data_IF_605978931655
#
_entry.id   IF_605978931655
#
_cell.length_a   1.000
_cell.length_b   1.000
_cell.length_c   1.000
_cell.angle_alpha   90.00
_cell.angle_beta   90.00
_cell.angle_gamma   90.00
#
_symmetry.space_group_name_H-M   'P 1'
#
loop_
_entity.id
_entity.type
_entity.pdbx_description
1 polymer ?
#
# COMPACT_ATOMS: atom_id res chain seq x y z
N UNK A 1 42.80 -10.00 16.19
CA UNK A 1 40.94 -10.12 16.34
C UNK A 1 40.57 -8.99 15.74
N UNK A 2 39.59 -8.87 15.25
CA UNK A 2 38.37 -9.92 14.64
C UNK A 2 38.11 -10.42 13.45
N UNK A 3 38.76 -11.98 13.64
CA UNK A 3 37.74 -13.07 12.81
C UNK A 3 36.47 -13.51 13.08
N UNK A 4 36.03 -12.82 11.83
CA UNK A 4 34.08 -12.83 11.58
C UNK A 4 33.76 -12.64 10.12
N UNK A 5 34.64 -13.53 9.66
CA UNK A 5 34.25 -14.42 8.10
C UNK A 5 32.91 -15.62 8.80
N UNK A 6 31.84 -14.52 8.69
CA UNK A 6 30.38 -15.93 8.83
C UNK A 6 30.43 -15.49 6.86
N UNK A 7 30.60 -16.64 6.20
CA UNK A 7 30.53 -16.52 4.44
C UNK A 7 28.90 -16.71 4.28
N UNK A 8 27.84 -16.09 4.92
CA UNK A 8 26.32 -16.28 4.61
C UNK A 8 26.26 -14.09 4.51
N UNK A 9 27.19 -13.29 4.64
CA UNK A 9 26.75 -11.98 5.18
C UNK A 9 27.47 -11.60 3.65
N UNK A 10 26.79 -11.10 2.55
CA UNK A 10 27.73 -10.64 1.60
C UNK A 10 27.91 -8.75 1.30
N UNK A 11 26.63 -8.87 2.46
CA UNK A 11 26.21 -7.15 2.15
C UNK A 11 27.38 -6.73 3.29
N UNK A 12 27.81 -7.53 4.77
CA UNK A 12 28.50 -6.99 5.81
C UNK A 12 30.13 -6.65 5.04
N UNK A 13 30.62 -7.80 4.21
CA UNK A 13 31.65 -7.79 3.89
C UNK A 13 31.75 -6.15 2.74
N UNK A 14 30.88 -6.12 2.12
CA UNK A 14 31.07 -5.25 1.21
C UNK A 14 30.79 -3.52 1.72
N UNK A 15 30.19 -3.61 3.49
CA UNK A 15 30.61 -2.25 3.46
C UNK A 15 31.53 -2.29 4.48
N UNK A 16 32.01 -3.54 4.83
CA UNK A 16 33.41 -3.32 5.85
C UNK A 16 34.64 -2.80 4.36
N UNK A 17 34.36 -3.56 3.28
CA UNK A 17 35.52 -3.16 2.08
C UNK A 17 34.93 -1.51 1.93
N UNK A 18 33.89 -1.11 1.87
CA UNK A 18 33.90 0.26 1.34
C UNK A 18 34.04 1.12 2.92
N UNK A 19 34.24 0.82 3.94
CA UNK A 19 34.88 1.92 4.98
C UNK A 19 36.33 1.69 5.16
N UNK A 20 36.47 0.34 4.34
CA UNK A 20 38.52 0.22 4.45
C UNK A 20 39.17 1.52 3.34
N UNK A 21 38.24 1.44 2.21
CA UNK A 21 38.38 2.83 1.20
C UNK A 21 38.24 3.78 1.78
N UNK A 22 37.61 4.56 2.67
CA UNK A 22 37.25 5.66 3.19
C UNK A 22 38.49 6.25 4.31
N UNK A 23 38.64 4.91 5.26
CA UNK A 23 39.88 5.06 6.23
C UNK A 23 41.16 5.09 5.69
N UNK A 24 41.31 4.91 4.29
CA UNK A 24 42.94 4.71 4.29
C UNK A 24 42.89 6.39 3.30
N UNK A 25 42.08 7.26 3.42
CA UNK A 25 42.10 8.53 1.99
C UNK A 25 42.70 7.97 0.71
N UNK A 26 41.93 8.67 -0.10
CA UNK A 26 42.43 8.68 -1.87
C UNK A 26 42.91 8.66 -1.93
N UNK A 27 43.39 7.46 -2.57
CA UNK A 27 44.26 6.60 -3.66
C UNK A 27 43.79 5.59 -4.75
N UNK A 28 43.18 6.36 -5.68
CA UNK A 28 42.67 5.40 -7.20
C UNK A 28 42.30 4.33 -7.09
N UNK A 29 41.72 3.81 -6.53
CA UNK A 29 40.83 2.65 -6.17
C UNK A 29 39.37 2.63 -6.55
N UNK A 30 38.94 1.67 -7.65
CA UNK A 30 37.77 2.09 -8.03
C UNK A 30 36.64 1.19 -7.26
N UNK A 31 35.84 2.29 -6.75
CA UNK A 31 34.83 1.82 -5.87
C UNK A 31 34.13 0.27 -6.11
N UNK A 32 34.37 -0.06 -4.87
CA UNK A 32 33.52 -1.66 -5.25
C UNK A 32 32.38 -1.73 -5.01
N UNK A 33 31.66 -2.62 -6.42
CA UNK A 33 30.32 -2.61 -6.73
C UNK A 33 29.09 -3.70 -5.60
N UNK A 34 28.43 -3.60 -5.05
CA UNK A 34 27.83 -4.38 -4.44
C UNK A 34 27.12 -5.69 -5.63
N UNK A 35 27.27 -6.76 -5.45
CA UNK A 35 26.93 -7.79 -6.87
C UNK A 35 26.00 -8.51 -5.82
N UNK A 36 25.56 -8.84 -4.34
CA UNK A 36 24.67 -9.28 -3.86
C UNK A 36 23.14 -9.10 -3.60
N UNK A 37 22.51 -10.01 -3.25
CA UNK A 37 20.90 -9.95 -2.94
C UNK A 37 20.67 -8.33 -2.87
N UNK A 38 19.86 -7.39 -2.94
CA UNK A 38 19.09 -6.32 -2.66
C UNK A 38 17.87 -6.34 -2.52
N UNK A 39 17.62 -6.16 -1.05
CA UNK A 39 16.46 -5.54 -0.76
C UNK A 39 16.34 -3.92 -0.40
N UNK A 40 14.90 -3.77 -0.54
CA UNK A 40 14.81 -1.90 0.06
C UNK A 40 16.08 -1.60 0.87
N UNK A 41 16.05 -2.22 2.25
CA UNK A 41 16.66 -1.37 3.00
C UNK A 41 18.57 -1.79 2.41
N UNK A 42 18.44 -2.59 2.02
CA UNK A 42 20.17 -2.71 1.20
C UNK A 42 20.79 -1.68 0.25
N UNK A 43 19.29 -1.25 -0.71
CA UNK A 43 19.70 -0.38 -1.45
C UNK A 43 19.42 0.48 -1.01
N UNK A 44 18.45 1.27 0.15
CA UNK A 44 18.60 2.53 0.72
C UNK A 44 19.85 2.90 1.23
N UNK A 45 20.76 1.82 1.85
CA UNK A 45 22.20 2.25 2.56
C UNK A 45 23.20 2.32 1.85
N UNK A 46 22.98 1.57 0.20
CA UNK A 46 24.18 1.99 -0.56
C UNK A 46 23.83 3.12 -1.18
N UNK A 47 22.88 3.71 -0.82
CA UNK A 47 22.38 5.32 -2.10
C UNK A 47 22.77 6.10 -0.86
N UNK A 48 22.74 5.67 0.50
CA UNK A 48 23.18 6.88 1.19
C UNK A 48 24.50 6.62 1.80
N UNK A 49 25.48 5.70 1.56
CA UNK A 49 26.75 5.76 1.55
C UNK A 49 27.59 6.37 -0.05
N UNK A 50 26.78 6.31 -0.71
CA UNK A 50 27.29 7.16 -2.36
C UNK A 50 27.27 8.46 -2.08
N UNK A 51 25.72 9.33 -1.50
CA UNK A 51 25.39 10.44 -1.47
C UNK A 51 26.79 10.99 -0.05
N UNK A 52 27.10 10.51 0.75
CA UNK A 52 27.98 10.91 1.54
C UNK A 52 29.44 10.65 1.08
N UNK A 53 29.49 9.78 0.48
CA UNK A 53 31.02 9.71 -0.81
C UNK A 53 31.57 10.60 -1.81
N UNK A 54 30.34 11.40 -2.19
CA UNK A 54 29.95 12.87 -3.09
C UNK A 54 30.16 13.87 -2.39
N UNK A 55 29.80 13.63 -0.73
CA UNK A 55 30.24 14.66 0.10
C UNK A 55 31.63 15.43 0.55
N UNK A 56 32.20 14.28 0.86
CA UNK A 56 33.23 14.08 1.61
C UNK A 56 34.37 15.48 0.94
N UNK A 57 34.95 14.96 -0.77
CA UNK A 57 35.84 15.46 -1.25
C UNK A 57 35.65 17.43 -1.38
N UNK A 58 33.56 16.81 -1.47
CA UNK A 58 33.44 18.84 -1.29
C UNK A 58 33.96 19.70 0.18
N UNK A 59 34.22 18.91 1.12
CA UNK A 59 34.16 19.43 2.57
C UNK A 59 35.65 19.56 2.35
N UNK A 60 36.16 18.80 1.98
CA UNK A 60 37.68 18.98 1.99
C UNK A 60 38.26 19.96 1.06
N UNK A 61 37.60 19.95 0.30
CA UNK A 61 37.97 21.37 -1.00
C UNK A 61 37.45 22.52 0.15
N UNK A 62 36.55 22.72 0.68
CA UNK A 62 36.04 24.01 1.23
C UNK A 62 37.20 24.25 2.78
N UNK A 63 37.33 23.49 3.21
CA UNK A 63 38.48 23.31 4.26
C UNK A 63 40.04 23.94 3.79
N UNK A 64 40.41 23.48 2.72
CA UNK A 64 41.82 23.61 2.00
C UNK A 64 41.35 25.37 1.89
N UNK A 65 40.72 26.20 1.07
CA UNK A 65 40.11 27.38 1.11
C UNK A 65 40.35 28.02 2.15
N UNK A 66 39.50 27.98 3.06
CA UNK A 66 39.54 28.64 4.39
C UNK A 66 40.63 28.86 4.96
N UNK A 67 42.08 27.52 5.05
CA UNK A 67 43.12 28.33 5.66
C UNK A 67 44.21 28.80 4.71
N UNK A 68 43.86 29.43 3.18
CA UNK A 68 44.58 29.79 2.84
C UNK A 68 44.58 31.53 2.83
N UNK A 69 42.94 31.80 3.28
CA UNK A 69 42.83 32.87 3.58
C UNK A 69 43.06 33.38 4.92
N UNK A 70 43.59 32.45 5.49
CA UNK A 70 44.04 33.21 6.95
C UNK A 70 45.83 33.10 6.89
N UNK A 71 46.26 32.96 6.32
CA UNK A 71 47.57 33.41 5.76
C UNK A 71 48.08 34.89 5.47
N UNK A 72 47.31 35.54 4.96
CA UNK A 72 47.17 36.63 4.20
C UNK A 72 47.02 38.09 4.81
N UNK A 73 47.00 38.09 6.20
CA UNK A 73 46.56 39.23 6.79
C UNK A 73 47.58 39.57 7.92
N UNK A 74 48.32 39.26 7.93
CA UNK A 74 49.49 39.76 9.07
C UNK A 74 50.56 40.44 8.67
N UNK A 75 50.73 41.66 8.41
CA UNK A 75 51.67 42.44 8.48
C UNK A 75 52.02 43.95 8.19
N UNK A 76 52.42 45.54 9.15
CA UNK A 76 52.20 46.66 8.94
C UNK A 76 51.85 47.28 9.16
N UNK A 77 51.96 48.36 9.95
CA UNK A 77 52.96 48.97 11.05
C UNK A 77 52.05 49.97 11.72
N UNK A 78 53.15 49.89 13.10
CA UNK A 78 52.91 51.10 14.09
C UNK A 78 53.14 52.91 13.64
N UNK A 79 52.30 53.12 14.22
CA UNK A 79 53.00 54.20 15.18
C UNK A 79 52.38 55.77 15.26
N UNK A 80 52.05 56.48 16.32
CA UNK A 80 52.09 57.69 16.92
C UNK A 80 50.51 58.44 17.06
N UNK A 81 50.62 59.07 18.58
CA UNK A 81 49.75 59.87 19.24
C UNK A 81 49.54 61.65 18.65
N UNK A 82 48.88 62.10 19.44
CA UNK A 82 47.51 62.53 19.48
C UNK A 82 47.31 64.50 19.11
N UNK A 83 45.57 64.88 19.01
CA UNK A 83 45.52 65.87 19.48
C UNK A 83 43.90 66.24 19.96
N UNK A 84 43.23 66.96 20.90
CA UNK A 84 42.14 67.38 21.70
C UNK A 84 41.31 68.24 20.61
N UNK A 85 40.25 68.49 21.07
CA UNK A 85 38.85 69.59 21.09
C UNK A 85 37.64 69.00 20.09
N UNK A 86 36.71 69.10 21.31
CA UNK A 86 35.62 69.60 21.15
C UNK A 86 34.70 69.81 20.42
N UNK A 87 33.40 69.25 20.33
CA UNK A 87 32.34 70.25 19.67
C UNK A 87 30.96 69.83 18.98
N UNK A 88 29.79 69.64 19.30
CA UNK A 88 28.97 69.66 18.34
C UNK A 88 27.77 68.57 17.99
N UNK A 89 26.86 68.59 18.56
CA UNK A 89 25.43 67.86 17.70
C UNK A 89 25.42 67.92 16.43
N UNK A 90 25.25 66.97 15.50
CA UNK A 90 24.71 67.17 14.25
C UNK A 90 24.12 65.73 13.69
N UNK A 91 22.95 65.86 12.86
CA UNK A 91 21.93 64.61 13.09
C UNK A 91 23.11 64.11 11.86
N UNK A 92 23.22 62.62 12.33
CA UNK A 92 24.12 61.43 11.60
C UNK A 92 23.38 61.05 10.60
N UNK A 93 23.81 62.05 8.85
CA UNK A 93 23.62 61.02 7.83
C UNK A 93 24.76 59.77 7.96
N UNK A 94 24.37 58.44 7.70
CA UNK A 94 24.86 57.06 8.02
C UNK A 94 25.97 57.42 6.79
N UNK A 95 27.49 57.14 7.79
CA UNK A 95 29.19 57.35 7.08
C UNK A 95 28.79 56.35 5.68
N UNK A 96 29.20 56.67 4.39
CA UNK A 96 29.62 55.67 3.75
C UNK A 96 30.21 54.41 3.60
N UNK A 97 30.77 54.26 5.22
CA UNK A 97 31.03 53.14 5.60
C UNK A 97 30.20 52.04 6.33
N UNK A 98 29.12 53.03 7.36
CA UNK A 98 27.94 52.54 7.81
C UNK A 98 26.87 51.71 6.50
N UNK A 99 26.68 52.24 5.46
CA UNK A 99 25.79 51.82 4.54
C UNK A 99 26.38 50.34 4.03
N UNK A 100 27.66 50.55 3.72
CA UNK A 100 28.46 49.26 3.20
C UNK A 100 28.37 48.40 4.59
N UNK A 101 28.66 48.22 5.54
CA UNK A 101 28.49 47.44 6.57
C UNK A 101 26.83 46.74 6.87
N UNK A 102 25.82 47.58 6.24
CA UNK A 102 24.67 47.61 6.36
C UNK A 102 24.16 46.41 5.17
N UNK A 103 24.62 46.72 4.26
CA UNK A 103 24.41 46.31 3.12
C UNK A 103 25.42 44.54 3.02
N UNK A 104 26.45 44.73 3.86
CA UNK A 104 27.06 43.71 4.00
C UNK A 104 26.37 42.90 4.97
N UNK A 105 25.65 43.22 5.93
CA UNK A 105 25.06 42.55 6.82
C UNK A 105 23.62 42.20 6.25
N UNK A 106 23.34 42.86 5.47
CA UNK A 106 22.16 42.22 4.32
C UNK A 106 22.03 41.55 3.81
N UNK A 107 22.99 41.38 2.95
CA UNK A 107 23.27 40.48 2.11
C UNK A 107 23.64 39.02 2.71
N UNK A 108 24.71 39.25 3.81
CA UNK A 108 24.63 37.93 4.67
C UNK A 108 23.51 37.61 5.29
N UNK A 109 22.48 38.06 5.54
CA UNK A 109 21.04 37.06 6.12
C UNK A 109 20.27 36.95 5.22
N UNK A 110 20.67 37.12 4.01
CA UNK A 110 19.74 37.08 2.80
C UNK A 110 20.25 35.23 2.42
N UNK A 111 21.38 35.17 2.05
CA UNK A 111 22.61 34.25 2.11
C UNK A 111 22.35 33.27 3.12
N UNK A 112 22.04 33.78 4.63
CA UNK A 112 21.90 32.51 5.48
C UNK A 112 20.33 31.92 5.01
N UNK A 113 19.76 32.71 4.67
CA UNK A 113 18.02 32.10 4.30
C UNK A 113 18.00 31.48 3.47
N UNK A 114 19.26 31.36 2.51
CA UNK A 114 19.03 30.79 1.20
C UNK A 114 19.52 29.29 1.63
N UNK A 115 20.76 29.71 2.69
CA UNK A 115 21.16 28.37 2.90
C UNK A 115 20.28 27.04 3.82
N UNK A 116 19.73 28.14 4.85
CA UNK A 116 18.48 27.37 5.27
C UNK A 116 17.58 26.31 4.33
N UNK A 117 16.98 27.29 3.19
CA UNK A 117 16.11 26.96 2.61
C UNK A 117 16.79 25.91 1.75
N UNK A 118 17.78 25.46 1.41
CA UNK A 118 19.02 24.33 0.64
C UNK A 118 19.10 23.53 1.74
N UNK A 119 18.88 23.64 3.35
CA UNK A 119 19.02 22.68 3.69
C UNK A 119 17.74 21.55 3.71
N UNK A 120 16.72 22.47 3.71
CA UNK A 120 15.12 22.54 3.86
C UNK A 120 14.16 22.78 5.00
N UNK A 121 15.10 23.74 5.74
CA UNK A 121 14.23 24.53 6.91
C UNK A 121 13.65 25.62 6.09
N UNK A 122 12.39 26.13 6.36
CA UNK A 122 12.01 26.68 5.32
C UNK A 122 10.97 27.82 7.03
N UNK A 123 11.31 27.80 8.16
CA UNK A 123 10.82 28.45 9.04
C UNK A 123 11.97 29.65 9.37
N UNK A 124 12.59 29.84 8.45
CA UNK A 124 13.72 31.03 8.88
C UNK A 124 13.58 32.21 7.85
N UNK A 125 13.95 33.48 8.30
CA UNK A 125 12.97 34.84 7.71
C UNK A 125 14.39 35.82 7.67
N UNK A 126 14.47 36.31 6.85
CA UNK A 126 15.55 37.52 6.51
C UNK A 126 14.79 38.59 7.73
N UNK A 127 15.24 38.58 8.75
CA UNK A 127 14.97 39.83 9.67
C UNK A 127 15.74 41.20 10.01
N UNK A 128 16.93 41.16 9.00
CA UNK A 128 17.39 42.55 9.27
C UNK A 128 16.85 43.80 8.53
N UNK A 129 16.98 44.93 9.34
CA UNK A 129 16.67 45.87 9.06
C UNK A 129 17.12 46.55 7.93
N UNK A 130 15.99 46.17 6.58
CA UNK A 130 16.58 46.47 5.26
C UNK A 130 16.26 48.36 5.00
N UNK A 131 17.27 49.04 4.46
CA UNK A 131 17.01 50.41 4.00
C UNK A 131 17.21 50.41 2.98
N UNK A 132 16.62 50.97 1.92
CA UNK A 132 16.23 50.90 0.43
C UNK A 132 15.27 50.07 -0.46
N UNK A 133 14.84 50.82 -1.29
CA UNK A 133 13.69 50.33 -2.46
C UNK A 133 14.30 49.04 -2.57
N UNK A 134 15.75 48.28 -3.14
CA UNK A 134 16.01 47.41 -4.06
C UNK A 134 16.02 46.20 -2.76
N UNK A 135 16.60 46.57 -1.89
CA UNK A 135 16.91 45.21 -0.79
C UNK A 135 15.61 45.18 0.31
N UNK A 136 14.61 45.94 0.46
CA UNK A 136 13.17 46.18 0.99
C UNK A 136 12.62 45.06 -0.02
N UNK A 137 12.63 45.23 -1.74
CA UNK A 137 12.09 44.45 -2.57
C UNK A 137 12.49 42.90 -2.35
N UNK A 138 13.72 42.75 -1.93
CA UNK A 138 14.47 41.37 -2.16
C UNK A 138 14.27 40.85 -0.98
N UNK A 139 14.65 41.24 0.27
CA UNK A 139 13.84 40.53 1.43
C UNK A 139 12.35 40.35 1.77
N UNK A 140 11.65 40.83 0.87
CA UNK A 140 10.15 40.45 1.24
C UNK A 140 10.37 39.13 -0.17
N UNK A 141 10.58 39.49 -1.30
CA UNK A 141 10.77 38.52 -2.24
C UNK A 141 11.33 37.09 -2.02
N UNK A 142 12.22 37.05 -1.40
CA UNK A 142 13.01 35.89 -0.69
C UNK A 142 11.79 35.31 0.45
N UNK A 143 11.73 36.12 1.56
CA UNK A 143 10.51 35.85 2.42
C UNK A 143 9.07 35.73 2.04
N UNK A 144 8.80 35.64 0.68
CA UNK A 144 7.40 35.36 0.09
C UNK A 144 7.95 33.50 -0.39
N UNK A 145 8.74 33.55 -0.83
CA UNK A 145 9.38 32.39 -1.24
C UNK A 145 9.18 31.19 -0.35
N UNK A 146 10.35 31.61 1.06
CA UNK A 146 10.13 30.50 1.78
C UNK A 146 8.96 30.32 2.45
N UNK A 147 7.91 31.30 2.19
CA UNK A 147 6.49 31.36 3.17
C UNK A 147 5.88 29.90 2.13
N UNK A 148 5.68 30.46 0.72
CA UNK A 148 5.21 29.39 -0.24
C UNK A 148 5.65 28.08 -0.10
N UNK A 149 7.05 27.87 0.14
CA UNK A 149 8.18 26.60 0.33
C UNK A 149 7.51 25.54 1.41
N UNK A 150 7.28 26.63 2.43
CA UNK A 150 6.91 26.07 3.99
C UNK A 150 5.16 25.95 3.84
N UNK A 151 4.56 26.72 3.18
CA UNK A 151 2.86 25.91 3.18
C UNK A 151 2.92 24.83 1.92
N UNK A 152 3.44 24.69 0.90
CA UNK A 152 4.04 23.48 -0.05
C UNK A 152 4.36 22.47 1.07
N UNK A 153 5.36 22.31 1.40
CA UNK A 153 6.63 20.89 2.27
C UNK A 153 5.51 20.35 3.00
N UNK A 154 4.68 21.54 3.96
CA UNK A 154 3.91 21.06 5.10
C UNK A 154 2.66 20.53 4.25
N UNK A 155 1.56 20.98 3.63
CA UNK A 155 0.62 20.61 2.81
C UNK A 155 1.20 18.92 2.06
N UNK A 156 1.94 18.53 1.46
CA UNK A 156 2.80 17.27 1.24
C UNK A 156 2.65 16.33 2.08
N UNK A 157 3.16 17.00 3.49
CA UNK A 157 4.00 16.28 4.44
C UNK A 157 2.32 16.01 5.28
N UNK A 158 1.49 16.36 5.56
CA UNK A 158 0.48 16.30 6.00
C UNK A 158 -0.47 15.26 4.97
N UNK A 159 -0.62 15.70 3.13
CA UNK A 159 -1.30 14.77 2.88
C UNK A 159 -1.02 12.89 3.21
N UNK A 160 0.62 12.59 3.01
CA UNK A 160 1.57 11.77 3.17
C UNK A 160 1.07 11.21 4.55
N UNK A 161 1.08 12.10 5.50
CA UNK A 161 1.04 11.57 6.79
C UNK A 161 -0.51 11.06 7.15
N UNK A 162 -1.28 11.63 6.77
CA UNK A 162 -2.89 11.49 6.70
C UNK A 162 -3.23 10.05 5.74
N UNK A 163 -2.43 9.55 4.60
CA UNK A 163 -2.56 8.49 3.48
C UNK A 163 -2.30 7.39 4.65
N UNK A 164 -0.97 7.60 5.47
CA UNK A 164 -0.43 6.52 5.90
C UNK A 164 -1.06 6.21 7.21
N UNK A 165 -2.01 7.37 7.93
CA UNK A 165 -2.78 7.10 9.07
C UNK A 165 -4.47 6.65 8.84
N UNK A 166 -4.43 6.40 7.65
CA UNK A 166 -5.55 5.93 6.82
C UNK A 166 -6.76 6.87 6.98
N UNK A 167 -6.55 8.09 7.12
CA UNK A 167 -7.29 9.34 6.88
C UNK A 167 -7.03 9.65 5.55
N UNK A 168 -7.93 9.16 4.29
CA UNK A 168 -8.02 9.12 2.71
C UNK A 168 -8.92 10.49 3.03
N UNK A 169 -8.23 11.41 2.11
CA UNK A 169 -8.93 12.59 1.26
C UNK A 169 -8.48 13.69 1.94
N UNK A 170 -7.41 13.77 2.26
CA UNK A 170 -6.84 15.24 2.64
C UNK A 170 -6.09 15.76 1.10
N UNK A 171 -6.02 16.80 1.15
CA UNK A 171 -5.45 17.62 -0.36
C UNK A 171 -4.42 19.11 0.19
N UNK A 172 -3.66 19.32 -0.60
CA UNK A 172 -3.16 20.52 -0.58
C UNK A 172 -3.85 22.09 -1.34
N UNK A 173 -3.32 22.62 -0.47
CA UNK A 173 -3.67 24.12 -1.63
C UNK A 173 -3.18 23.78 -2.92
N UNK A 174 -4.05 24.52 -3.90
CA UNK A 174 -3.35 24.53 -5.16
C UNK A 174 -3.16 26.10 -5.64
N UNK A 175 -2.99 26.85 -4.57
CA UNK A 175 -3.29 28.48 -4.75
C UNK A 175 -1.87 28.65 -5.32
N UNK A 176 -0.43 27.80 -5.58
CA UNK A 176 0.36 27.83 -5.79
C UNK A 176 0.66 28.42 -7.18
N UNK A 177 0.61 29.22 -7.70
CA UNK A 177 0.74 29.42 -9.33
C UNK A 177 2.19 29.25 -9.60
N UNK A 178 2.02 28.52 -10.86
CA UNK A 178 3.14 27.79 -11.72
C UNK A 178 3.07 26.23 -11.82
N UNK A 179 4.27 25.77 -11.63
CA UNK A 179 4.51 24.42 -11.85
C UNK A 179 4.30 23.74 -10.25
N UNK A 180 4.25 24.52 -8.94
CA UNK A 180 3.64 24.37 -7.70
C UNK A 180 1.97 24.04 -8.37
N UNK A 181 1.08 24.83 -8.97
CA UNK A 181 -0.08 24.41 -9.06
C UNK A 181 0.09 22.67 -9.87
N UNK A 182 0.85 22.56 -10.37
CA UNK A 182 0.52 20.98 -11.55
C UNK A 182 1.00 19.66 -10.63
N UNK A 183 2.15 20.46 -9.64
CA UNK A 183 2.55 19.35 -8.52
C UNK A 183 1.36 19.14 -7.80
N UNK A 184 0.77 20.37 -6.74
CA UNK A 184 -0.31 19.89 -6.15
C UNK A 184 -1.09 19.45 -6.76
N UNK A 185 -1.64 19.83 -7.99
CA UNK A 185 -3.12 19.04 -8.63
C UNK A 185 -2.45 17.35 -8.85
N UNK A 186 -1.31 17.32 -9.36
CA UNK A 186 -1.31 15.82 -9.55
C UNK A 186 -1.01 14.97 -7.87
N UNK A 187 -0.38 15.55 -7.10
CA UNK A 187 -0.90 14.86 -5.76
C UNK A 187 -2.34 14.90 -5.20
N UNK A 188 -2.87 15.95 -5.24
CA UNK A 188 -4.36 15.95 -4.77
C UNK A 188 -4.83 14.44 -5.69
N UNK A 189 -4.82 14.71 -7.10
CA UNK A 189 -5.48 13.70 -7.89
C UNK A 189 -5.25 12.19 -7.26
N UNK A 190 -3.37 11.59 -7.25
CA UNK A 190 -3.22 10.61 -6.87
C UNK A 190 -3.86 9.93 -5.53
N UNK A 191 -4.22 11.18 -4.33
CA UNK A 191 -4.41 10.96 -2.92
C UNK A 191 -6.10 10.70 -3.22
N UNK A 192 -6.93 11.64 -4.34
CA UNK A 192 -8.38 11.45 -4.70
C UNK A 192 -9.08 10.02 -5.32
N UNK A 193 -8.07 9.55 -6.04
CA UNK A 193 -7.90 8.33 -6.59
C UNK A 193 -7.92 7.06 -5.64
N UNK A 194 -6.71 7.29 -4.83
CA UNK A 194 -6.33 6.28 -3.95
C UNK A 194 -7.59 6.25 -2.94
N UNK A 195 -8.30 7.12 -2.43
CA UNK A 195 -8.87 7.19 -1.37
C UNK A 195 -10.56 6.56 -2.74
N UNK A 196 -10.79 7.06 -3.80
CA UNK A 196 -11.90 6.30 -3.72
C UNK A 196 -12.01 4.97 -4.18
N UNK A 197 -10.95 4.43 -4.68
CA UNK A 197 -10.39 2.86 -4.80
C UNK A 197 -10.57 1.98 -3.62
N UNK A 198 -10.14 2.64 -2.50
CA UNK A 198 -10.10 2.17 -0.99
C UNK A 198 -11.22 2.11 -0.68
N UNK A 199 -12.15 3.16 -0.98
CA UNK A 199 -13.38 3.40 -0.31
C UNK A 199 -14.77 2.23 -1.01
N UNK A 200 -14.71 2.04 -2.38
CA UNK A 200 -15.14 1.45 -3.23
C UNK A 200 -14.97 -0.04 -3.05
N UNK A 201 -13.35 -0.60 -2.85
CA UNK A 201 -13.42 -1.73 -2.50
C UNK A 201 -13.88 -2.03 -0.41
N UNK A 202 -14.08 -1.21 0.70
CA UNK A 202 -14.67 -1.12 1.36
C UNK A 202 -16.47 -1.35 1.09
N UNK A 203 -16.72 -0.80 0.41
CA UNK A 203 -18.44 -1.19 0.33
C UNK A 203 -18.74 -2.25 -0.04
N UNK A 204 -17.64 -2.68 -1.26
CA UNK A 204 -17.92 -3.73 -1.84
C UNK A 204 -17.96 -5.26 -1.04
N UNK A 205 -16.67 -5.18 0.05
CA UNK A 205 -16.57 -5.59 1.28
C UNK A 205 -17.81 -5.84 2.24
N UNK A 206 -18.08 -4.50 2.59
CA UNK A 206 -19.58 -4.64 3.52
C UNK A 206 -20.61 -5.21 2.70
N UNK A 207 -20.69 -4.99 1.59
CA UNK A 207 -21.81 -5.74 0.63
C UNK A 207 -21.81 -7.50 0.65
N UNK A 208 -20.37 -7.92 0.96
CA UNK A 208 -19.99 -9.37 0.95
C UNK A 208 -20.47 -9.49 2.47
N UNK A 209 -20.77 -8.89 3.46
CA UNK A 209 -20.90 -9.26 4.53
C UNK A 209 -22.49 -9.53 4.82
N UNK A 210 -23.06 -8.85 3.81
CA UNK A 210 -24.50 -9.16 3.87
C UNK A 210 -25.02 -9.83 2.81
N UNK A 211 -24.23 -10.75 2.20
CA UNK A 211 -24.32 -11.41 0.92
C UNK A 211 -24.63 -11.30 -0.31
N UNK A 212 -24.71 -9.82 -0.68
CA UNK A 212 -24.87 -9.17 -2.10
C UNK A 212 -23.63 -8.78 -2.32
N UNK A 213 -23.47 -10.11 -3.74
CA UNK A 213 -22.24 -10.03 -4.50
C UNK A 213 -22.99 -9.28 -5.70
N UNK A 214 -23.92 -8.41 -5.89
CA UNK A 214 -24.12 -7.35 -7.23
C UNK A 214 -23.40 -6.33 -7.03
N UNK A 215 -22.69 -6.02 -6.03
CA UNK A 215 -21.72 -4.40 -5.96
C UNK A 215 -20.66 -4.52 -7.09
N UNK A 216 -20.16 -3.85 -7.58
CA UNK A 216 -19.36 -3.57 -8.59
C UNK A 216 -18.33 -2.41 -8.02
N UNK A 217 -17.02 -3.11 -8.15
CA UNK A 217 -16.12 -0.92 -8.10
C UNK A 217 -16.54 -0.37 -9.83
N UNK A 218 -16.78 0.37 -10.11
CA UNK A 218 -16.88 0.86 -11.38
C UNK A 218 -16.18 2.97 -11.39
N UNK A 219 -14.93 2.84 -10.98
CA UNK A 219 -13.83 3.90 -10.81
C UNK A 219 -12.88 3.61 -12.26
N UNK A 220 -12.74 4.77 -12.73
CA UNK A 220 -11.83 4.52 -13.97
C UNK A 220 -10.65 4.87 -13.64
N UNK A 221 -9.55 3.77 -13.61
CA UNK A 221 -8.43 3.75 -12.55
C UNK A 221 -7.81 3.30 -13.71
N UNK A 222 -6.12 3.38 -13.47
CA UNK A 222 -4.98 3.14 -14.37
C UNK A 222 -4.14 1.69 -13.46
N UNK A 223 -3.18 1.24 -14.44
CA UNK A 223 -1.67 0.51 -13.77
C UNK A 223 -2.82 -0.66 -12.72
N UNK A 224 -1.79 -1.06 -11.62
CA UNK A 224 -1.96 -1.57 -10.86
C UNK A 224 -3.47 -1.64 -9.60
N UNK A 225 -3.98 -0.73 -10.01
CA UNK A 225 -5.35 -0.01 -9.54
C UNK A 225 -6.16 -0.47 -10.36
N UNK A 226 -6.13 -0.47 -11.44
CA UNK A 226 -6.80 -0.92 -12.38
C UNK A 226 -6.89 -2.73 -12.25
N UNK A 227 -5.70 -3.18 -11.80
CA UNK A 227 -5.66 -4.82 -11.98
C UNK A 227 -6.27 -5.01 -10.84
N UNK A 228 -6.71 -4.55 -9.14
CA UNK A 228 -7.13 -4.48 -8.19
C UNK A 228 -8.81 -4.60 -8.55
N UNK A 229 -8.82 -3.61 -9.35
CA UNK A 229 -10.48 -3.44 -9.31
C UNK A 229 -11.14 -4.55 -10.59
N UNK A 230 -10.78 -4.97 -11.33
CA UNK A 230 -10.65 -6.52 -11.74
C UNK A 230 -10.46 -7.55 -11.33
N UNK A 231 -9.62 -7.72 -10.09
CA UNK A 231 -9.54 -8.88 -9.85
C UNK A 231 -10.80 -8.49 -8.58
N UNK A 232 -10.31 -7.74 -7.94
CA UNK A 232 -12.24 -7.89 -6.83
C UNK A 232 -13.72 -7.87 -7.50
N UNK A 233 -13.44 -7.67 -8.51
CA UNK A 233 -14.80 -7.87 -9.54
C UNK A 233 -14.76 -9.01 -10.09
N UNK A 234 -14.01 -10.14 -10.04
CA UNK A 234 -13.60 -11.17 -10.73
C UNK A 234 -14.40 -11.91 -9.54
N UNK A 235 -13.50 -11.53 -8.26
CA UNK A 235 -14.09 -12.29 -7.28
C UNK A 235 -15.19 -12.49 -6.92
N UNK A 236 -16.42 -11.15 -6.67
CA UNK A 236 -17.46 -10.66 -6.64
C UNK A 236 -18.48 -11.85 -7.71
N UNK A 237 -18.15 -11.77 -8.95
CA UNK A 237 -18.85 -12.48 -10.18
C UNK A 237 -18.58 -13.96 -9.80
N UNK A 238 -17.65 -14.62 -9.92
CA UNK A 238 -17.16 -16.16 -8.86
C UNK A 238 -18.33 -15.78 -7.55
N UNK A 239 -18.44 -15.23 -6.73
CA UNK A 239 -19.23 -15.60 -5.67
C UNK A 239 -20.46 -15.96 -6.05
N UNK A 240 -21.14 -14.87 -6.89
CA UNK A 240 -22.16 -14.76 -7.36
C UNK A 240 -23.02 -15.95 -8.49
N UNK A 241 -22.08 -16.39 -9.47
CA UNK A 241 -22.24 -17.07 -10.52
C UNK A 241 -22.43 -18.97 -9.20
N UNK A 242 -21.33 -19.33 -8.44
CA UNK A 242 -21.29 -19.97 -7.19
C UNK A 242 -22.95 -20.16 -6.75
N UNK A 243 -23.20 -19.11 -5.96
CA UNK A 243 -24.31 -19.06 -5.08
C UNK A 243 -25.09 -19.31 -5.92
N UNK A 244 -25.99 -18.49 -7.33
CA UNK A 244 -26.53 -18.68 -8.16
C UNK A 244 -26.75 -20.28 -8.25
N UNK A 245 -25.38 -20.87 -8.82
CA UNK A 245 -26.01 -22.73 -9.65
C UNK A 245 -26.21 -23.31 -8.11
N UNK A 246 -25.66 -22.76 -7.22
CA UNK A 246 -26.08 -23.48 -5.77
C UNK A 246 -27.88 -23.93 -5.62
N UNK A 247 -27.65 -22.55 -5.32
CA UNK A 247 -29.84 -22.74 -5.19
C UNK A 247 -30.42 -22.95 -6.47
N UNK A 248 -30.13 -22.90 -7.49
CA UNK A 248 -30.76 -23.51 -9.12
C UNK A 248 -30.98 -24.88 -8.26
N UNK A 249 -29.56 -25.91 -8.17
CA UNK A 249 -29.87 -27.52 -7.84
C UNK A 249 -30.26 -27.85 -6.52
N UNK A 250 -29.93 -26.57 -5.28
CA UNK A 250 -30.98 -26.92 -4.45
C UNK A 250 -32.37 -26.64 -4.81
N UNK A 251 -32.89 -26.21 -5.31
CA UNK A 251 -34.46 -25.99 -6.01
C UNK A 251 -34.64 -26.88 -6.64
N UNK A 252 -33.76 -27.35 -7.79
CA UNK A 252 -34.39 -28.04 -8.81
C UNK A 252 -34.64 -29.49 -7.87
N UNK A 253 -33.05 -30.11 -7.56
CA UNK A 253 -33.49 -31.43 -6.67
C UNK A 253 -34.06 -31.79 -5.30
N UNK A 254 -34.08 -30.26 -4.75
CA UNK A 254 -34.95 -30.35 -3.44
C UNK A 254 -36.38 -29.88 -3.23
N UNK A 255 -36.89 -29.26 -4.35
CA UNK A 255 -38.24 -28.49 -4.31
C UNK A 255 -39.22 -29.43 -5.46
N UNK A 256 -37.89 -29.22 -6.86
CA UNK A 256 -38.48 -29.50 -8.06
C UNK A 256 -38.75 -31.26 -8.08
N UNK A 257 -38.10 -32.03 -7.18
CA UNK A 257 -37.75 -33.27 -7.21
C UNK A 257 -37.11 -33.30 -8.44
N UNK A 258 -36.37 -32.82 -9.69
CA UNK A 258 -35.65 -33.19 -10.81
C UNK A 258 -34.64 -33.63 -10.30
N UNK A 259 -34.46 -35.07 -9.84
CA UNK A 259 -33.19 -36.00 -9.40
C UNK A 259 -32.20 -36.04 -10.74
N UNK A 260 -30.80 -35.66 -10.63
CA UNK A 260 -29.88 -35.99 -11.33
C UNK A 260 -29.27 -34.86 -11.83
N UNK A 261 -29.93 -33.92 -11.54
CA UNK A 261 -29.59 -32.71 -11.74
C UNK A 261 -27.87 -32.09 -10.57
N UNK A 262 -27.17 -31.43 -11.22
CA UNK A 262 -25.54 -31.27 -10.91
C UNK A 262 -25.48 -29.96 -10.76
N UNK A 263 -24.56 -29.44 -9.92
CA UNK A 263 -24.09 -28.28 -9.75
C UNK A 263 -22.64 -28.33 -10.73
N UNK A 264 -22.76 -27.60 -11.56
CA UNK A 264 -21.78 -27.12 -12.79
C UNK A 264 -20.75 -25.91 -12.42
N UNK A 265 -19.90 -25.64 -12.48
CA UNK A 265 -18.89 -24.72 -12.29
C UNK A 265 -17.82 -24.59 -12.80
N UNK A 266 -17.29 -24.07 -13.74
CA UNK A 266 -16.19 -24.09 -15.10
C UNK A 266 -15.03 -24.55 -14.39
N UNK A 267 -14.72 -23.78 -13.66
CA UNK A 267 -13.33 -22.60 -13.13
C UNK A 267 -13.25 -22.88 -11.51
N UNK A 268 -13.74 -23.50 -10.79
CA UNK A 268 -14.13 -23.91 -9.73
C UNK A 268 -12.89 -24.52 -8.91
N UNK A 269 -11.68 -23.71 -8.41
CA UNK A 269 -10.68 -24.27 -7.81
C UNK A 269 -10.32 -24.11 -5.85
N UNK A 270 -9.34 -25.02 -5.58
CA UNK A 270 -9.33 -24.97 -4.13
C UNK A 270 -10.59 -25.21 -3.14
N UNK A 271 -10.98 -24.94 -2.67
CA UNK A 271 -12.20 -24.93 -1.60
C UNK A 271 -13.64 -24.39 -2.33
N UNK A 272 -13.71 -24.21 -3.29
CA UNK A 272 -14.78 -23.84 -4.54
C UNK A 272 -15.27 -25.70 -5.12
N UNK A 273 -13.95 -25.86 -5.43
CA UNK A 273 -14.64 -27.48 -6.14
C UNK A 273 -14.80 -28.56 -4.85
N UNK A 274 -13.89 -28.17 -3.51
CA UNK A 274 -14.78 -29.08 -2.47
C UNK A 274 -16.06 -28.91 -2.18
N UNK A 275 -16.49 -27.68 -2.56
CA UNK A 275 -18.07 -27.06 -1.96
C UNK A 275 -19.21 -27.80 -2.47
N UNK A 276 -18.75 -27.31 -4.57
CA UNK A 276 -19.50 -27.91 -5.39
C UNK A 276 -19.94 -29.67 -5.49
N UNK A 277 -18.53 -30.56 -5.32
CA UNK A 277 -18.36 -31.77 -5.12
C UNK A 277 -18.97 -32.04 -4.11
N UNK A 278 -19.18 -31.27 -2.88
CA UNK A 278 -20.25 -32.00 -1.75
C UNK A 278 -21.38 -32.14 -2.42
N UNK A 279 -22.06 -30.83 -2.36
CA UNK A 279 -23.57 -30.09 -2.92
C UNK A 279 -23.34 -31.63 -3.85
N UNK A 280 -22.91 -31.91 -4.98
CA UNK A 280 -23.11 -33.00 -6.15
C UNK A 280 -23.27 -34.17 -5.71
N UNK A 281 -22.26 -34.97 -4.28
CA UNK A 281 -22.65 -36.03 -3.96
C UNK A 281 -23.61 -36.29 -3.01
N UNK A 282 -24.38 -34.92 -2.39
CA UNK A 282 -25.85 -35.06 -1.85
C UNK A 282 -26.50 -34.65 -2.60
N UNK A 283 -26.91 -34.40 -4.06
CA UNK A 283 -27.89 -34.29 -5.10
C UNK A 283 -27.79 -35.87 -5.61
N UNK A 284 -26.36 -37.01 -5.78
CA UNK A 284 -26.38 -37.75 -6.40
C UNK A 284 -27.59 -39.03 -5.10
N UNK A 285 -26.73 -38.60 -3.61
CA UNK A 285 -27.39 -39.63 -2.89
C UNK A 285 -28.97 -39.65 -2.68
N UNK A 286 -29.62 -38.53 -3.29
CA UNK A 286 -31.01 -37.75 -2.79
C UNK A 286 -31.72 -38.91 -4.42
N UNK A 287 -31.04 -38.36 -5.24
CA UNK A 287 -31.58 -39.20 -6.81
C UNK A 287 -31.20 -40.91 -6.41
N UNK A 288 -30.21 -41.36 -6.07
CA UNK A 288 -30.72 -43.10 -5.85
C UNK A 288 -31.70 -43.34 -4.67
N UNK A 289 -32.05 -42.58 -3.63
CA UNK A 289 -33.18 -42.48 -2.63
C UNK A 289 -34.23 -42.68 -3.53
N UNK A 290 -34.30 -41.38 -4.55
CA UNK A 290 -35.94 -40.97 -4.63
C UNK A 290 -35.94 -42.34 -5.66
N UNK A 291 -35.07 -42.70 -6.99
CA UNK A 291 -35.28 -43.60 -7.77
C UNK A 291 -35.56 -44.95 -6.99
N UNK A 292 -34.79 -45.57 -6.21
CA UNK A 292 -34.93 -46.69 -5.27
C UNK A 292 -36.36 -47.36 -4.80
N UNK A 293 -37.01 -45.75 -3.64
CA UNK A 293 -38.17 -46.03 -3.49
C UNK A 293 -38.76 -46.04 -4.78
N UNK A 294 -39.31 -45.15 -5.53
CA UNK A 294 -40.14 -45.39 -6.44
C UNK A 294 -40.03 -46.59 -7.32
N UNK A 295 -38.70 -47.17 -7.52
CA UNK A 295 -38.80 -48.63 -7.95
C UNK A 295 -39.33 -49.73 -6.86
N UNK A 296 -39.12 -49.56 -5.65
CA UNK A 296 -39.69 -50.33 -4.56
C UNK A 296 -40.88 -50.44 -4.14
N UNK A 297 -41.82 -48.92 -4.37
CA UNK A 297 -43.38 -49.01 -4.66
C UNK A 297 -43.63 -49.25 -5.83
N UNK A 298 -43.24 -49.39 -6.95
CA UNK A 298 -43.81 -49.74 -8.09
C UNK A 298 -43.46 -51.67 -8.34
N UNK A 299 -42.80 -52.04 -7.45
CA UNK A 299 -42.75 -53.30 -6.94
C UNK A 299 -43.93 -54.13 -6.42
N UNK A 300 -43.75 -53.16 -5.14
CA UNK A 300 -45.25 -53.29 -4.07
C UNK A 300 -47.04 -53.49 -4.91
N UNK A 301 -47.02 -52.50 -6.04
CA UNK A 301 -48.18 -52.37 -6.65
C UNK A 301 -48.30 -53.29 -7.52
N UNK A 302 -46.93 -54.37 -8.01
CA UNK A 302 -47.47 -55.48 -8.73
C UNK A 302 -47.33 -56.57 -7.91
N UNK A 303 -47.45 -56.45 -6.39
CA UNK A 303 -47.55 -57.76 -5.44
C UNK A 303 -46.15 -58.70 -5.39
N UNK A 304 -45.31 -57.62 -5.81
CA UNK A 304 -43.40 -58.26 -5.79
C UNK A 304 -43.06 -58.17 -4.64
N UNK A 305 -43.45 -58.79 -3.52
CA UNK A 305 -43.08 -58.86 -2.41
C UNK A 305 -41.36 -59.39 -1.94
N UNK A 306 -41.17 -60.17 -3.01
CA UNK A 306 -39.26 -60.10 -3.22
C UNK A 306 -38.61 -59.38 -2.99
N UNK A 307 -38.78 -58.15 -3.42
CA UNK A 307 -38.07 -56.76 -3.62
C UNK A 307 -37.23 -56.23 -2.06
N UNK A 308 -36.68 -56.58 -1.98
CA UNK A 308 -35.80 -55.73 -0.68
C UNK A 308 -34.95 -53.82 -1.50
N UNK A 309 -35.39 -53.33 -0.43
CA UNK A 309 -34.77 -52.01 -0.43
C UNK A 309 -33.36 -52.09 0.06
N UNK A 310 -32.41 -51.36 -0.86
CA UNK A 310 -30.86 -51.09 -0.18
C UNK A 310 -30.55 -49.89 -1.25
N UNK A 311 -30.48 -49.02 -0.52
CA UNK A 311 -30.08 -47.11 0.05
C UNK A 311 -28.70 -46.78 -0.33
N UNK A 312 -27.53 -47.98 0.18
CA UNK A 312 -26.26 -47.62 0.43
C UNK A 312 -26.07 -46.71 1.35
N UNK A 313 -27.14 -46.15 2.51
CA UNK A 313 -26.66 -45.06 3.37
C UNK A 313 -26.85 -45.54 4.55
N UNK A 314 -26.31 -44.65 5.28
CA UNK A 314 -26.40 -44.61 6.74
C UNK A 314 -27.53 -43.88 7.39
N UNK A 315 -27.32 -43.79 8.90
CA UNK A 315 -28.28 -43.20 10.33
C UNK A 315 -29.69 -42.96 9.63
N UNK A 316 -30.42 -42.25 9.66
CA UNK A 316 -32.17 -42.68 9.68
C UNK A 316 -32.40 -42.65 8.42
N UNK A 317 -31.72 -42.47 7.22
CA UNK A 317 -32.24 -43.20 6.35
C UNK A 317 -31.92 -44.99 6.21
N UNK A 318 -31.10 -45.41 6.59
CA UNK A 318 -31.04 -46.94 6.67
C UNK A 318 -31.92 -47.52 7.94
N UNK A 319 -32.46 -46.64 8.74
CA UNK A 319 -33.50 -46.81 9.60
C UNK A 319 -34.83 -46.99 8.41
N UNK A 320 -34.97 -45.90 8.31
CA UNK A 320 -35.91 -46.17 6.78
C UNK A 320 -35.95 -46.94 5.54
N UNK A 321 -35.00 -47.48 5.31
CA UNK A 321 -34.47 -48.85 5.05
C UNK A 321 -35.29 -50.24 5.39
N UNK A 322 -34.75 -50.08 6.63
CA UNK A 322 -35.18 -50.92 7.45
C UNK A 322 -36.40 -51.42 7.79
N UNK A 323 -37.11 -50.03 8.23
CA UNK A 323 -38.49 -50.03 8.16
C UNK A 323 -39.41 -50.60 7.19
N UNK A 324 -39.33 -50.18 6.07
CA UNK A 324 -39.72 -50.47 4.56
C UNK A 324 -39.78 -51.76 3.90
N UNK A 325 -38.42 -52.19 4.49
CA UNK A 325 -38.00 -53.71 4.01
C UNK A 325 -39.24 -54.74 5.43
N UNK A 326 -39.54 -53.90 5.94
CA UNK A 326 -40.17 -54.99 7.33
C UNK A 326 -41.66 -54.72 6.81
N UNK A 327 -41.99 -53.74 6.63
CA UNK A 327 -43.50 -53.51 5.74
C UNK A 327 -43.49 -54.38 4.78
N UNK A 328 -43.03 -54.80 3.54
CA UNK A 328 -43.07 -55.62 2.24
C UNK A 328 -43.15 -56.78 3.44
N UNK A 329 -42.45 -57.48 4.13
CA UNK A 329 -41.79 -58.95 4.70
C UNK A 329 -43.48 -59.21 5.54
N UNK A 330 -44.14 -58.00 6.14
CA UNK A 330 -45.62 -58.37 6.85
C UNK A 330 -46.90 -58.67 5.94
N UNK A 331 -46.31 -57.77 4.88
CA UNK A 331 -47.55 -57.69 3.59
C UNK A 331 -47.21 -58.76 2.57
N UNK A 332 -46.09 -59.42 2.34
CA UNK A 332 -45.97 -60.37 1.83
C UNK A 332 -46.66 -61.93 3.10
N UNK A 333 -46.56 -61.97 3.61
CA UNK A 333 -46.88 -62.95 4.80
C UNK A 333 -48.62 -62.89 4.96
N UNK A 334 -48.69 -61.57 5.10
CA UNK A 334 -50.46 -61.72 4.95
C UNK A 334 -50.89 -61.78 3.21
N UNK A 335 -50.21 -61.79 2.00
CA UNK A 335 -50.48 -62.15 0.79
C UNK A 335 -50.63 -63.85 1.04
N UNK A 336 -49.71 -63.98 1.45
CA UNK A 336 -49.32 -65.82 1.15
C UNK A 336 -50.46 -66.54 1.82
N UNK A 337 -50.87 -65.95 3.72
CA UNK A 337 -51.97 -66.83 4.01
C UNK A 337 -53.42 -66.01 3.37
N UNK A 338 -53.75 -64.64 2.94
CA UNK A 338 -55.25 -64.86 2.35
C UNK A 338 -55.48 -65.79 1.41
N UNK A 339 -53.74 -66.02 0.22
CA UNK A 339 -54.39 -67.05 -0.66
C UNK A 339 -54.17 -68.59 -0.14
N UNK A 340 -54.26 -68.64 0.94
CA UNK A 340 -54.47 -70.13 1.74
C UNK A 340 -55.99 -70.32 1.91
N UNK A 341 -56.24 -69.36 2.40
CA UNK A 341 -57.85 -69.43 2.72
C UNK A 341 -59.28 -69.15 1.56
N UNK A 342 -58.23 -68.48 0.07
CA UNK A 342 -59.24 -68.46 -0.65
C UNK A 342 -59.09 -69.88 -1.68
N UNK A 343 -57.93 -70.73 -1.84
CA UNK A 343 -57.48 -71.83 -2.31
C UNK A 343 -58.55 -73.26 -1.61
#
# INVERSE_FOLDING_TARGET
MADIADPNQPFLDHLVALLAVYEHGTSATPIPRYDGPSNWQTASILRSIESLGRRAPAADAATGSISSSAASSSSTSDSAIPHDVAGAAGAHALSDSDELQLLRTQAAAVAQVCDSVYEGDFTRRVAVPVQGPLMVHLSDSVNNMVERLALFAHGIADVGTSVVNGQLGSQTDTNFGGTWTELSTAVNTMSEQLTDTVRAVAQLVQAFTIGDFTVRVDIDLRGEMNDLKVLVNAMADRIQSVAAELLRVATEVGIHGRLGHQAKVSDALGGWRELIGSINRTCATLTVLGRSVTFFASALERNDYTQKLNLGVEGELLALQVSLNGLVERLATAHAANRQWTA
#
